data_IF_249445384155
#
_entry.id   IF_249445384155
#
_cell.length_a   1.000
_cell.length_b   1.000
_cell.length_c   1.000
_cell.angle_alpha   90.00
_cell.angle_beta   90.00
_cell.angle_gamma   90.00
#
_symmetry.space_group_name_H-M   'P 1'
#
loop_
_entity.id
_entity.type
_entity.pdbx_description
1 polymer ?
#
# COMPACT_ATOMS: atom_id res chain seq x y z
N UNK A 1 -24.83 9.16 5.01
CA UNK A 1 -23.41 8.99 4.43
C UNK A 1 -22.74 8.69 5.31
N UNK A 2 -21.95 7.37 5.29
CA UNK A 2 -21.52 6.43 6.37
C UNK A 2 -20.63 6.88 7.35
N UNK A 3 -20.38 6.87 8.88
CA UNK A 3 -19.88 7.18 9.24
C UNK A 3 -18.35 7.36 9.09
N UNK A 4 -17.35 6.21 9.05
CA UNK A 4 -16.16 6.07 8.55
C UNK A 4 -15.67 7.26 7.68
N UNK A 5 -16.11 8.07 6.77
CA UNK A 5 -15.29 8.70 6.24
C UNK A 5 -14.68 9.79 7.02
N UNK A 6 -15.52 10.12 7.78
CA UNK A 6 -14.74 11.45 8.59
C UNK A 6 -13.96 10.98 9.54
N UNK A 7 -13.75 9.19 9.92
CA UNK A 7 -12.72 8.52 11.11
C UNK A 7 -11.21 9.14 10.67
N UNK A 8 -10.14 9.07 11.43
CA UNK A 8 -8.97 9.17 11.51
C UNK A 8 -8.17 8.18 10.87
N UNK A 9 -8.68 7.26 11.46
CA UNK A 9 -8.50 5.85 11.32
C UNK A 9 -8.89 5.44 9.73
N UNK A 10 -9.72 5.89 9.12
CA UNK A 10 -10.63 5.33 8.39
C UNK A 10 -9.63 4.27 7.07
N UNK A 11 -8.25 4.74 6.52
CA UNK A 11 -7.62 3.28 6.30
C UNK A 11 -6.96 2.02 7.26
N UNK A 12 -7.34 2.23 8.30
CA UNK A 12 -6.93 1.13 8.99
C UNK A 12 -8.83 0.33 9.31
N UNK A 13 -9.56 1.05 8.85
CA UNK A 13 -11.01 -0.09 9.05
C UNK A 13 -11.01 -0.93 8.07
N UNK A 14 -11.46 -1.94 8.07
CA UNK A 14 -11.51 -3.23 7.16
C UNK A 14 -13.26 -3.15 7.12
N UNK A 15 -13.89 -2.53 5.90
CA UNK A 15 -15.03 -2.10 5.59
C UNK A 15 -15.89 -3.61 5.00
N UNK A 16 -15.85 -4.73 4.90
CA UNK A 16 -15.93 -5.59 4.17
C UNK A 16 -16.97 -5.29 3.26
N UNK A 17 -17.14 -4.22 1.98
CA UNK A 17 -17.62 -4.33 1.10
C UNK A 17 -16.93 -4.70 0.29
N UNK A 18 -15.99 -5.62 -0.17
CA UNK A 18 -15.74 -7.16 -0.75
C UNK A 18 -15.25 -6.29 -1.94
N UNK A 19 -14.71 -4.87 -2.24
CA UNK A 19 -14.30 -4.06 -3.43
C UNK A 19 -12.84 -3.78 -3.66
N UNK A 20 -11.89 -4.47 -2.71
CA UNK A 20 -10.29 -4.72 -2.64
C UNK A 20 -9.97 -4.99 -4.03
N UNK A 21 -10.68 -5.76 -4.51
CA UNK A 21 -9.46 -6.19 -5.81
C UNK A 21 -9.63 -5.47 -6.73
N UNK A 22 -11.33 -4.52 -6.89
CA UNK A 22 -11.46 -3.77 -8.14
C UNK A 22 -10.47 -2.38 -7.78
N UNK A 23 -10.73 -2.26 -6.46
CA UNK A 23 -9.65 -1.26 -6.20
C UNK A 23 -8.09 -1.34 -6.55
N UNK A 24 -7.25 -2.65 -6.04
CA UNK A 24 -6.14 -2.61 -6.24
C UNK A 24 -6.06 -3.04 -7.96
N UNK A 25 -6.67 -3.59 -8.54
CA UNK A 25 -6.61 -3.62 -10.10
C UNK A 25 -6.70 -2.24 -10.78
N UNK A 26 -8.21 -1.40 -10.03
CA UNK A 26 -7.64 0.42 -10.67
C UNK A 26 -6.10 0.84 -10.59
N UNK A 27 -5.42 0.94 -9.30
CA UNK A 27 -4.07 1.56 -9.38
C UNK A 27 -3.05 0.58 -9.89
N UNK A 28 -3.25 -0.49 -10.25
CA UNK A 28 -1.82 -1.33 -11.16
C UNK A 28 -2.41 -0.82 -12.79
N UNK A 29 -3.60 -0.44 -13.10
CA UNK A 29 -3.86 -0.31 -14.50
C UNK A 29 -3.25 1.29 -14.55
N UNK A 30 -3.25 2.14 -14.04
CA UNK A 30 -2.51 3.16 -13.65
C UNK A 30 -1.33 3.40 -13.47
N UNK A 31 -0.69 2.78 -12.51
CA UNK A 31 0.82 2.52 -12.56
C UNK A 31 1.53 1.48 -13.79
N UNK A 32 0.76 0.62 -14.63
CA UNK A 32 0.94 0.18 -16.13
C UNK A 32 1.02 1.44 -17.30
N UNK A 33 -0.51 1.90 -17.20
CA UNK A 33 -0.11 3.14 -17.60
C UNK A 33 0.72 4.31 -17.60
N UNK A 34 1.33 4.70 -16.65
CA UNK A 34 1.89 5.88 -15.85
C UNK A 34 3.50 4.85 -16.36
N UNK A 35 4.08 3.69 -16.92
CA UNK A 35 5.31 2.99 -16.58
C UNK A 35 5.09 3.02 -18.53
N UNK A 36 3.76 2.86 -19.09
CA UNK A 36 3.89 2.87 -20.73
C UNK A 36 4.86 4.30 -21.13
N UNK A 37 4.20 5.63 -20.37
CA UNK A 37 4.06 7.09 -20.99
C UNK A 37 5.88 7.36 -20.35
N UNK A 38 6.39 6.77 -19.03
CA UNK A 38 7.32 7.62 -18.65
C UNK A 38 8.46 6.61 -18.11
N UNK A 39 9.33 6.11 -18.93
CA UNK A 39 10.23 5.55 -18.62
C UNK A 39 11.70 5.81 -17.64
N UNK A 40 10.85 7.07 -16.15
CA UNK A 40 11.32 6.83 -15.23
C UNK A 40 10.37 6.96 -14.36
N UNK A 41 9.44 6.51 -14.10
CA UNK A 41 8.70 5.97 -13.07
C UNK A 41 9.30 5.03 -12.32
N UNK A 42 8.91 5.27 -10.45
CA UNK A 42 9.26 4.21 -9.68
C UNK A 42 8.20 4.31 -9.15
N UNK A 43 7.38 3.35 -8.26
CA UNK A 43 6.07 3.19 -7.64
C UNK A 43 6.39 2.82 -5.81
N UNK A 44 5.54 3.12 -5.25
CA UNK A 44 5.01 2.78 -4.14
C UNK A 44 4.30 2.25 -3.15
N UNK A 45 4.29 1.58 -1.87
CA UNK A 45 2.95 1.65 -1.38
C UNK A 45 3.38 1.14 0.32
N UNK A 46 2.46 1.82 0.89
CA UNK A 46 2.48 0.97 2.52
C UNK A 46 1.06 0.61 2.95
N UNK A 47 1.39 -0.89 3.55
CA UNK A 47 0.45 -1.50 3.59
C UNK A 47 -0.08 -1.59 5.24
N UNK A 48 -1.19 -0.54 5.50
CA UNK A 48 -1.47 -0.22 6.81
C UNK A 48 -2.17 -0.86 7.20
N UNK A 49 -1.71 -1.21 8.70
CA UNK A 49 -2.53 -2.12 9.78
C UNK A 49 -4.30 -1.97 9.67
N UNK A 50 -4.55 -3.13 10.24
CA UNK A 50 -6.25 -3.06 10.39
C UNK A 50 -6.24 -2.93 12.30
N UNK A 51 -7.02 -1.99 12.50
CA UNK A 51 -6.96 -1.46 13.61
C UNK A 51 -8.47 -1.97 14.49
N UNK A 52 -9.53 -1.90 13.17
CA UNK A 52 -10.72 -2.34 13.41
C UNK A 52 -11.23 -2.60 12.22
N UNK A 53 -12.31 -3.45 12.23
CA UNK A 53 -12.91 -4.63 11.51
C UNK A 53 -14.47 -4.38 11.71
N UNK A 54 -15.25 -4.21 10.67
CA UNK A 54 -16.74 -4.29 11.01
C UNK A 54 -17.14 -5.92 11.11
N UNK A 55 -17.98 -5.52 12.09
CA UNK A 55 -18.26 -7.21 12.18
C UNK A 55 -20.20 -6.70 12.21
N UNK A 56 -21.35 -7.44 12.12
CA UNK A 56 -22.76 -7.62 12.14
C UNK A 56 -22.98 -8.97 13.32
N UNK A 57 -23.60 -8.04 13.86
CA UNK A 57 -24.59 -8.78 14.89
C UNK A 57 -25.96 -9.82 14.98
N UNK A 58 -26.30 -10.37 15.57
CA UNK A 58 -27.94 -11.28 14.59
C UNK A 58 -28.50 -10.44 14.55
N UNK A 59 -28.57 -8.86 14.70
CA UNK A 59 -29.53 -8.07 14.53
C UNK A 59 -29.37 -7.31 13.17
N UNK A 60 -27.92 -8.02 12.28
CA UNK A 60 -27.28 -7.23 11.29
C UNK A 60 -26.64 -5.49 11.20
N UNK A 61 -26.43 -5.32 12.47
CA UNK A 61 -26.03 -4.01 12.85
C UNK A 61 -24.54 -3.90 12.77
N UNK A 62 -23.95 -3.17 12.04
CA UNK A 62 -22.21 -2.98 11.62
C UNK A 62 -22.00 -2.64 13.27
N UNK A 63 -21.15 -3.14 13.81
CA UNK A 63 -20.17 -2.74 14.72
C UNK A 63 -18.87 -2.75 14.39
N UNK A 64 -17.92 -1.63 15.43
CA UNK A 64 -16.64 -1.67 14.95
C UNK A 64 -15.69 -2.69 16.23
N UNK A 65 -15.08 -3.54 15.82
CA UNK A 65 -14.55 -4.49 16.40
C UNK A 65 -12.64 -4.13 16.17
N UNK A 66 -12.42 -3.50 17.27
CA UNK A 66 -11.04 -3.91 17.90
C UNK A 66 -10.45 -4.64 17.18
N UNK A 67 -9.12 -4.57 16.42
CA UNK A 67 -8.00 -5.31 15.92
C UNK A 67 -6.78 -4.61 16.15
N UNK A 68 -5.80 -5.93 16.74
CA UNK A 68 -4.29 -5.83 16.97
C UNK A 68 -3.53 -6.24 15.72
N UNK A 69 -3.78 -5.67 14.82
CA UNK A 69 -2.45 -6.01 13.75
C UNK A 69 -1.32 -5.22 13.76
N UNK A 70 -0.21 -5.60 13.70
CA UNK A 70 1.21 -5.43 14.09
C UNK A 70 0.87 -4.60 12.72
N UNK A 71 2.13 -3.52 13.07
CA UNK A 71 2.76 -2.34 11.67
C UNK A 71 3.41 -3.20 10.96
N UNK A 72 4.17 -4.58 11.33
CA UNK A 72 5.18 -5.01 10.52
C UNK A 72 3.99 -6.31 9.59
N UNK A 73 4.52 -6.57 8.56
CA UNK A 73 3.85 -7.40 7.64
C UNK A 73 2.48 -7.43 7.72
N UNK A 74 1.78 -6.24 7.76
CA UNK A 74 0.24 -6.03 7.76
C UNK A 74 -0.79 -7.19 6.90
N UNK A 75 -1.51 -7.58 6.38
CA UNK A 75 -2.25 -8.20 5.49
C UNK A 75 -2.33 -7.53 4.62
N UNK A 76 -2.74 -6.24 4.21
CA UNK A 76 -2.68 -5.64 2.90
C UNK A 76 -1.02 -5.39 2.52
N UNK A 77 -0.24 -5.54 3.12
CA UNK A 77 1.57 -5.52 2.38
C UNK A 77 1.55 -6.35 2.00
N UNK A 78 1.20 -7.76 2.33
CA UNK A 78 1.26 -9.35 1.82
C UNK A 78 0.46 -9.24 0.69
N UNK A 79 -0.80 -8.87 0.47
CA UNK A 79 -1.42 -8.80 -0.84
C UNK A 79 -1.02 -8.12 -2.02
N UNK A 80 -0.94 -6.75 -1.32
CA UNK A 80 -0.20 -6.12 -2.55
C UNK A 80 1.12 -6.13 -3.02
N UNK A 81 1.97 -6.69 -1.93
CA UNK A 81 3.37 -7.29 -2.78
C UNK A 81 3.03 -8.77 -3.48
N UNK A 82 2.29 -8.98 -3.12
CA UNK A 82 2.22 -10.81 -3.84
C UNK A 82 1.93 -10.07 -5.50
N UNK A 83 0.89 -9.23 -5.04
CA UNK A 83 -0.02 -8.66 -6.93
C UNK A 83 0.65 -7.86 -7.51
N UNK A 84 1.71 -7.10 -7.05
CA UNK A 84 2.71 -6.38 -7.82
C UNK A 84 4.31 -6.98 -8.31
N UNK A 85 4.45 -8.02 -7.61
CA UNK A 85 5.44 -9.09 -8.18
C UNK A 85 4.52 -9.85 -9.38
N UNK A 86 3.49 -9.57 -9.11
CA UNK A 86 3.10 -10.27 -11.11
C UNK A 86 3.05 -9.76 -12.11
N UNK A 87 2.59 -7.70 -12.00
CA UNK A 87 2.35 -7.22 -13.23
C UNK A 87 4.05 -6.77 -13.43
N UNK A 88 5.00 -6.34 -12.27
CA UNK A 88 6.15 -5.75 -12.83
C UNK A 88 7.16 -6.60 -12.35
N UNK A 89 8.33 -6.47 -13.33
CA UNK A 89 9.29 -7.62 -13.42
C UNK A 89 10.25 -7.28 -13.11
N UNK A 90 11.03 -7.98 -12.17
CA UNK A 90 12.41 -7.73 -12.02
C UNK A 90 13.53 -7.38 -12.49
N UNK A 91 13.59 -7.54 -13.83
CA UNK A 91 13.76 -6.51 -15.12
C UNK A 91 14.10 -5.20 -15.15
N UNK A 92 12.75 -4.58 -15.10
CA UNK A 92 12.57 -3.18 -14.93
C UNK A 92 13.30 -2.71 -13.60
N UNK A 93 12.48 -3.16 -12.93
CA UNK A 93 11.95 -2.57 -11.04
C UNK A 93 13.40 -3.23 -10.26
N UNK A 94 14.06 -2.70 -9.15
CA UNK A 94 14.35 -3.27 -8.39
C UNK A 94 13.30 -3.33 -7.44
N UNK A 95 12.95 -4.36 -6.18
CA UNK A 95 12.18 -4.65 -5.52
C UNK A 95 12.60 -4.28 -3.86
N UNK A 96 12.01 -3.66 -3.19
CA UNK A 96 12.60 -3.30 -2.02
C UNK A 96 11.50 -3.48 -1.31
N UNK A 97 12.22 -3.92 0.01
CA UNK A 97 11.17 -4.00 0.76
C UNK A 97 11.48 -3.35 2.15
N UNK A 98 10.30 -2.99 3.06
CA UNK A 98 11.10 -2.81 4.45
C UNK A 98 9.48 -3.44 5.66
N UNK A 99 9.45 -4.75 5.67
CA UNK A 99 8.54 -5.86 6.44
C UNK A 99 8.33 -5.02 7.64
N UNK A 100 9.04 -4.33 8.54
CA UNK A 100 8.99 -3.70 9.87
C UNK A 100 7.83 -2.38 9.58
N UNK A 101 8.00 -1.35 8.65
CA UNK A 101 6.98 -0.71 8.50
C UNK A 101 5.56 -1.01 7.31
N UNK A 102 5.84 -2.38 7.11
CA UNK A 102 5.54 -2.70 6.19
C UNK A 102 5.06 -1.68 4.53
N UNK A 103 5.89 -1.17 4.15
CA UNK A 103 6.60 -0.49 2.95
C UNK A 103 6.91 -1.70 2.07
N UNK A 104 6.69 -0.91 0.85
CA UNK A 104 7.38 -1.43 -0.77
C UNK A 104 7.37 -0.80 -1.91
N UNK A 105 8.19 -0.83 -2.55
CA UNK A 105 8.97 0.35 -3.49
C UNK A 105 9.36 -0.76 -4.64
N UNK A 106 8.84 -0.06 -5.92
CA UNK A 106 9.59 -0.60 -7.45
C UNK A 106 10.29 0.62 -7.74
N UNK A 107 11.69 0.46 -7.31
CA UNK A 107 12.42 1.49 -8.09
C UNK A 107 12.89 1.14 -9.42
N UNK A 108 12.83 2.46 -10.62
CA UNK A 108 13.56 1.94 -11.91
C UNK A 108 14.71 1.42 -11.68
N UNK A 109 15.23 0.47 -12.10
CA UNK A 109 16.74 -0.05 -12.38
C UNK A 109 17.98 1.53 -13.09
N UNK A 110 17.24 1.43 -14.36
CA UNK A 110 17.59 2.42 -15.38
C UNK A 110 18.26 4.18 -14.22
N UNK A 111 17.09 4.27 -13.49
CA UNK A 111 17.40 5.56 -12.27
C UNK A 111 17.95 5.34 -11.63
N UNK A 112 18.24 4.11 -10.31
CA UNK A 112 19.11 3.51 -9.86
C UNK A 112 20.17 3.54 -10.40
N UNK A 113 20.77 3.32 -11.31
CA UNK A 113 22.20 3.14 -12.26
C UNK A 113 22.51 4.63 -12.21
N UNK A 114 21.39 5.69 -12.49
CA UNK A 114 22.18 7.30 -12.58
C UNK A 114 22.35 8.05 -11.16
N UNK A 115 21.48 6.83 -10.26
CA UNK A 115 21.82 8.13 -9.15
C UNK A 115 21.69 6.30 -8.01
N UNK A 116 22.97 6.05 -7.11
CA UNK A 116 22.49 5.12 -6.23
C UNK A 116 22.10 5.25 -4.61
N UNK A 117 22.22 6.58 -4.59
CA UNK A 117 21.20 7.33 -3.68
C UNK A 117 19.85 7.51 -3.33
N UNK A 118 19.13 7.23 -4.82
CA UNK A 118 17.82 7.68 -5.15
C UNK A 118 16.64 6.52 -4.15
N UNK A 119 16.86 5.45 -3.50
CA UNK A 119 16.42 4.80 -2.21
C UNK A 119 16.15 5.24 -1.41
N UNK A 120 17.43 6.09 -0.84
CA UNK A 120 17.32 7.00 0.37
C UNK A 120 16.58 8.36 0.26
N UNK A 121 16.39 9.00 -1.02
CA UNK A 121 15.46 9.82 -1.40
C UNK A 121 14.61 9.69 -0.95
N UNK A 122 13.97 8.51 -1.89
CA UNK A 122 12.76 8.31 -2.23
C UNK A 122 11.98 8.17 -0.52
N UNK A 123 13.09 7.36 -0.07
CA UNK A 123 12.46 7.10 1.66
C UNK A 123 12.17 8.08 2.35
N UNK A 124 13.41 9.15 2.63
CA UNK A 124 13.16 10.50 3.14
C UNK A 124 12.30 11.40 2.38
N UNK A 125 11.57 11.29 1.00
CA UNK A 125 10.79 12.22 0.82
C UNK A 125 9.22 11.17 1.51
N UNK A 126 9.23 10.18 1.97
CA UNK A 126 8.02 9.54 2.21
C UNK A 126 7.59 9.73 3.64
N UNK A 127 9.20 9.60 4.66
CA UNK A 127 8.72 9.97 5.55
C UNK A 127 8.78 11.83 5.82
N UNK A 128 8.76 13.05 4.73
CA UNK A 128 8.78 13.71 5.23
C UNK A 128 7.44 14.15 4.86
N UNK A 129 6.44 13.20 4.25
CA UNK A 129 5.12 13.43 3.55
C UNK A 129 4.23 12.82 4.13
N UNK A 130 4.54 11.58 4.58
CA UNK A 130 3.36 10.47 5.31
C UNK A 130 3.90 9.99 6.46
N UNK A 131 3.03 10.66 7.50
CA UNK A 131 3.16 10.64 9.03
C UNK A 131 3.16 9.30 9.73
N UNK A 132 2.87 7.98 8.48
CA UNK A 132 2.49 6.91 8.98
C UNK A 132 4.00 5.82 8.49
N UNK A 133 5.37 6.33 8.13
CA UNK A 133 6.36 6.01 8.18
C UNK A 133 7.27 5.75 9.18
N UNK A 134 6.92 6.11 10.62
CA UNK A 134 7.79 5.73 11.85
C UNK A 134 7.08 4.80 12.55
#
# INVERSE_FOLDING_TARGET
MKDHKKNPHKYNIQTNYHEARPVIYTCIKIMLDINAKDNCSSFGFIGSNTIFSIEFDDSHQEHFKPVDEPKCKTKRYRVYKRIMLTFFKGTTFEHIYNEETSAYMMVRRTELEKNSNLINEIAAYFSDNYTNFD
#
